data_IF_777876969257
#
_entry.id   IF_777876969257
#
_cell.length_a   1.000
_cell.length_b   1.000
_cell.length_c   1.000
_cell.angle_alpha   90.00
_cell.angle_beta   90.00
_cell.angle_gamma   90.00
#
_symmetry.space_group_name_H-M   'P 1'
#
loop_
_entity.id
_entity.type
_entity.pdbx_description
1 polymer ?
#
# COMPACT_ATOMS: atom_id res chain seq x y z
N UNK A 1 -20.83 -10.02 -38.53
CA UNK A 1 -21.30 -9.30 -37.35
C UNK A 1 -20.12 -8.10 -37.02
N UNK A 2 -20.43 -6.73 -37.25
CA UNK A 2 -20.04 -5.89 -37.65
C UNK A 2 -18.55 -4.89 -36.73
N UNK A 3 -17.28 -5.32 -37.06
CA UNK A 3 -16.27 -4.71 -36.05
C UNK A 3 -16.45 -3.36 -35.67
N UNK A 4 -16.83 -2.60 -36.70
CA UNK A 4 -17.60 -0.81 -36.52
C UNK A 4 -18.44 -1.27 -35.34
N UNK A 5 -19.72 -2.12 -35.21
CA UNK A 5 -20.25 -2.08 -33.90
C UNK A 5 -19.77 -2.95 -32.26
N UNK A 6 -18.83 -3.99 -32.69
CA UNK A 6 -17.95 -3.83 -31.59
C UNK A 6 -17.40 -2.73 -30.92
N UNK A 7 -16.48 -1.88 -32.07
CA UNK A 7 -15.81 -1.07 -31.38
C UNK A 7 -16.80 0.49 -30.58
N UNK A 8 -18.17 0.72 -31.52
CA UNK A 8 -18.63 1.55 -30.59
C UNK A 8 -19.16 0.78 -29.28
N UNK A 9 -19.47 -0.05 -28.93
CA UNK A 9 -20.10 -0.82 -28.19
C UNK A 9 -18.95 -0.66 -26.72
N UNK A 10 -17.72 -1.47 -26.97
CA UNK A 10 -16.24 -1.37 -26.29
C UNK A 10 -16.14 0.48 -25.78
N UNK A 11 -16.39 0.82 -26.87
CA UNK A 11 -16.14 3.01 -26.67
C UNK A 11 -17.43 3.36 -25.76
N UNK A 12 -18.52 2.84 -25.88
CA UNK A 12 -19.92 3.37 -24.90
C UNK A 12 -19.83 2.76 -23.85
N UNK A 13 -18.80 1.50 -23.41
CA UNK A 13 -18.82 0.81 -22.46
C UNK A 13 -17.78 1.40 -21.29
N UNK A 14 -16.76 2.08 -22.16
CA UNK A 14 -15.91 2.47 -21.47
C UNK A 14 -15.63 4.30 -20.83
N UNK A 15 -16.46 5.20 -21.79
CA UNK A 15 -17.55 6.70 -21.62
C UNK A 15 -17.90 5.69 -20.44
N UNK A 16 -18.81 5.17 -19.98
CA UNK A 16 -19.65 4.72 -19.46
C UNK A 16 -19.02 4.82 -17.66
N UNK A 17 -18.14 3.48 -18.18
CA UNK A 17 -16.75 3.45 -16.72
C UNK A 17 -16.26 4.65 -16.42
N UNK A 18 -15.65 5.56 -17.16
CA UNK A 18 -15.09 6.86 -16.91
C UNK A 18 -16.19 7.77 -16.03
N UNK A 19 -17.45 7.99 -16.66
CA UNK A 19 -18.06 8.84 -15.89
C UNK A 19 -18.34 8.00 -14.48
N UNK A 20 -18.64 7.05 -14.57
CA UNK A 20 -18.78 5.77 -13.00
C UNK A 20 -17.14 6.16 -12.15
N UNK A 21 -15.94 6.12 -12.64
CA UNK A 21 -14.66 6.58 -11.73
C UNK A 21 -14.87 7.90 -11.57
N UNK A 22 -15.03 9.04 -12.34
CA UNK A 22 -14.77 10.21 -12.07
C UNK A 22 -16.17 10.49 -10.41
N UNK A 23 -17.43 9.38 -10.37
CA UNK A 23 -18.80 9.38 -9.46
C UNK A 23 -17.31 9.11 -8.24
N UNK A 24 -16.62 8.26 -8.27
CA UNK A 24 -16.22 7.19 -7.29
C UNK A 24 -14.73 8.31 -7.18
N UNK A 25 -13.82 8.88 -7.99
CA UNK A 25 -13.28 10.15 -7.12
C UNK A 25 -13.46 11.37 -6.32
N UNK A 26 -14.29 11.52 -6.54
CA UNK A 26 -14.73 12.58 -5.62
C UNK A 26 -15.30 12.40 -4.37
N UNK A 27 -15.15 10.76 -4.00
CA UNK A 27 -15.73 10.65 -2.93
C UNK A 27 -14.24 9.90 -2.02
N UNK A 28 -12.84 9.72 -2.86
CA UNK A 28 -12.02 9.17 -2.57
C UNK A 28 -11.16 10.29 -1.76
N UNK A 29 -10.53 9.64 -0.27
CA UNK A 29 -10.10 10.99 0.71
C UNK A 29 -8.32 10.16 0.58
N UNK A 30 -7.33 10.68 1.40
CA UNK A 30 -5.92 10.37 1.42
C UNK A 30 -5.58 9.06 2.07
N UNK A 31 -7.17 8.99 2.55
CA UNK A 31 -7.09 7.45 3.51
C UNK A 31 -7.23 6.23 2.90
N UNK A 32 -7.83 6.89 1.73
CA UNK A 32 -7.81 5.33 0.41
C UNK A 32 -6.68 5.12 -0.27
N UNK A 33 -6.28 3.72 -0.40
CA UNK A 33 -5.34 2.82 -0.92
C UNK A 33 -4.85 3.65 -2.73
N UNK A 34 -5.99 3.73 -3.33
CA UNK A 34 -5.68 3.80 -4.47
C UNK A 34 -5.51 5.63 -4.58
N UNK A 35 -5.87 6.58 -4.21
CA UNK A 35 -5.67 7.83 -3.66
C UNK A 35 -4.45 8.12 -3.25
N UNK A 36 -4.07 7.55 -2.30
CA UNK A 36 -3.05 7.71 -1.06
C UNK A 36 -1.55 7.33 -1.96
N UNK A 37 -1.66 6.42 -3.02
CA UNK A 37 -0.68 5.95 -3.88
C UNK A 37 -0.42 7.43 -5.27
N UNK A 38 -1.26 7.60 -5.76
CA UNK A 38 -1.61 9.05 -6.59
C UNK A 38 -1.43 10.30 -6.00
N UNK A 39 -1.25 10.50 -4.51
CA UNK A 39 -0.56 11.69 -4.70
C UNK A 39 0.50 11.52 -4.07
N UNK A 40 1.12 10.37 -3.01
CA UNK A 40 2.51 10.55 -2.88
C UNK A 40 3.01 9.90 -3.71
N UNK A 41 2.92 9.81 -5.42
CA UNK A 41 3.78 10.22 -6.65
C UNK A 41 4.38 11.59 -6.50
N UNK A 42 3.85 12.23 -5.95
CA UNK A 42 4.80 14.04 -5.93
C UNK A 42 5.11 13.27 -4.47
N UNK A 43 6.50 13.65 -4.66
CA UNK A 43 7.71 13.26 -3.20
C UNK A 43 7.33 14.72 -2.31
N UNK A 44 6.82 15.79 -2.50
CA UNK A 44 6.64 16.79 -1.86
C UNK A 44 5.63 16.73 -0.39
N UNK A 45 4.49 15.46 -0.68
CA UNK A 45 3.56 15.31 -0.04
C UNK A 45 3.93 13.99 1.20
N UNK A 46 5.16 13.12 0.92
CA UNK A 46 5.39 12.18 1.43
C UNK A 46 6.44 13.25 2.65
N UNK A 47 7.23 13.83 2.13
CA UNK A 47 8.31 14.10 2.85
C UNK A 47 7.35 15.45 3.77
N UNK A 48 5.84 15.98 3.57
CA UNK A 48 5.17 17.35 4.36
C UNK A 48 4.85 15.94 5.44
N UNK A 49 3.90 14.83 4.93
CA UNK A 49 3.55 14.57 5.82
C UNK A 49 4.77 13.48 6.87
N UNK A 50 6.02 13.03 6.87
CA UNK A 50 6.76 12.68 7.49
C UNK A 50 7.20 13.60 8.17
N UNK A 51 7.78 14.74 7.69
CA UNK A 51 7.97 16.21 8.39
C UNK A 51 6.90 16.76 9.74
N UNK A 52 5.72 16.30 9.76
CA UNK A 52 4.91 16.52 10.56
C UNK A 52 4.53 15.48 11.58
N UNK A 53 4.71 13.93 10.89
CA UNK A 53 4.49 13.03 12.46
C UNK A 53 5.91 12.85 12.99
N UNK A 54 6.99 13.35 12.62
CA UNK A 54 8.19 13.10 13.11
C UNK A 54 8.55 14.26 13.57
N UNK A 55 8.01 15.23 13.82
CA UNK A 55 7.77 16.77 14.40
C UNK A 55 9.37 17.11 13.75
N UNK A 56 10.03 17.25 12.92
CA UNK A 56 11.15 17.57 12.01
C UNK A 56 10.98 18.14 10.72
N UNK A 57 11.09 19.88 11.36
CA UNK A 57 10.85 20.24 9.45
C UNK A 57 12.05 20.70 8.65
N UNK A 58 13.08 19.82 8.70
CA UNK A 58 14.36 19.73 8.18
C UNK A 58 14.42 18.76 7.36
N UNK A 59 13.32 17.65 7.76
CA UNK A 59 13.59 16.28 7.20
C UNK A 59 13.33 16.47 5.75
N UNK A 60 14.18 16.07 5.21
CA UNK A 60 14.22 15.49 3.18
C UNK A 60 13.54 14.59 2.66
N UNK A 61 13.29 14.34 1.92
CA UNK A 61 12.96 12.69 1.49
C UNK A 61 14.03 13.08 0.02
N UNK A 62 15.32 12.21 0.10
CA UNK A 62 15.44 12.07 -0.93
C UNK A 62 15.50 10.63 -2.30
N UNK A 63 14.99 9.74 -1.63
CA UNK A 63 14.56 8.83 -2.42
C UNK A 63 13.04 8.20 -2.22
N UNK A 64 12.07 7.56 -2.65
CA UNK A 64 11.07 7.04 -2.39
C UNK A 64 10.67 6.32 -3.20
N UNK A 65 9.75 4.87 -3.01
CA UNK A 65 9.69 4.07 -3.55
C UNK A 65 8.16 3.26 -3.09
N UNK A 66 7.19 3.62 -4.39
CA UNK A 66 5.45 3.41 -3.46
C UNK A 66 5.26 1.96 -3.94
N UNK A 67 4.69 1.24 -2.70
CA UNK A 67 4.28 -0.35 -3.03
C UNK A 67 5.30 -0.60 -3.44
N UNK A 68 6.86 -0.44 -2.81
CA UNK A 68 7.79 -1.46 -2.45
C UNK A 68 7.48 -2.65 -1.88
N UNK A 69 7.84 -3.59 -3.46
CA UNK A 69 8.10 -5.36 -3.37
C UNK A 69 9.13 -5.87 -2.75
N UNK A 70 8.82 -5.99 -1.18
CA UNK A 70 10.05 -6.69 -0.25
C UNK A 70 9.73 -8.28 -0.37
N UNK A 71 10.48 -8.83 -1.31
CA UNK A 71 11.01 -10.60 -1.66
C UNK A 71 11.38 -10.94 -0.28
N UNK A 72 10.97 -12.05 0.12
CA UNK A 72 11.55 -12.84 0.85
C UNK A 72 11.56 -14.29 -0.07
N UNK A 73 12.70 -14.91 -0.53
CA UNK A 73 12.76 -16.20 -0.62
C UNK A 73 12.47 -17.46 0.24
N UNK A 74 12.96 -17.16 0.96
CA UNK A 74 12.74 -18.47 2.31
C UNK A 74 11.19 -18.19 3.10
N UNK A 75 10.75 -16.95 3.00
CA UNK A 75 9.78 -16.38 4.22
C UNK A 75 8.24 -15.73 3.54
N UNK A 76 7.69 -14.65 3.95
CA UNK A 76 6.99 -14.09 3.76
C UNK A 76 7.24 -12.82 2.88
N UNK A 77 6.71 -12.69 1.66
CA UNK A 77 7.03 -11.40 1.00
C UNK A 77 5.88 -10.07 1.55
N UNK A 78 6.69 -9.05 1.48
CA UNK A 78 5.40 -7.51 1.46
C UNK A 78 5.36 -6.71 0.72
N UNK A 79 4.31 -6.07 0.22
CA UNK A 79 4.52 -5.00 -0.27
C UNK A 79 4.05 -3.68 0.78
N UNK A 80 5.37 -3.27 0.55
CA UNK A 80 4.89 -2.05 1.83
C UNK A 80 4.60 -0.85 0.94
N UNK A 81 3.61 0.08 1.47
CA UNK A 81 2.68 1.34 0.89
C UNK A 81 3.77 2.31 0.01
N UNK A 82 4.66 2.55 1.27
CA UNK A 82 5.52 3.94 0.61
C UNK A 82 7.20 3.86 1.65
N UNK A 83 7.58 3.46 0.90
CA UNK A 83 9.13 2.98 1.46
C UNK A 83 9.73 4.27 0.67
N UNK A 84 10.55 5.43 1.84
CA UNK A 84 11.11 6.84 1.90
C UNK A 84 12.46 6.61 2.47
N UNK A 85 13.88 7.84 1.80
CA UNK A 85 15.04 7.51 2.83
C UNK A 85 15.01 8.73 2.43
N UNK A 86 15.26 9.69 3.83
CA UNK A 86 15.86 11.01 4.27
C UNK A 86 17.71 11.16 3.79
N UNK A 87 17.55 12.36 3.76
CA UNK A 87 18.87 13.10 3.71
C UNK A 87 19.91 12.56 5.16
N UNK A 88 19.55 12.25 5.95
CA UNK A 88 20.55 11.14 6.55
C UNK A 88 20.69 10.12 6.80
N UNK A 89 20.14 9.48 5.76
CA UNK A 89 20.15 7.98 5.25
C UNK A 89 19.22 7.29 6.21
N UNK A 90 18.12 7.76 6.95
CA UNK A 90 16.87 6.87 7.99
C UNK A 90 16.21 6.37 6.87
N UNK A 91 15.93 5.58 7.06
CA UNK A 91 14.67 5.11 6.31
C UNK A 91 13.67 4.96 6.97
N UNK A 92 12.26 5.00 6.45
CA UNK A 92 10.80 4.87 6.83
C UNK A 92 9.95 3.99 5.56
N UNK A 93 8.95 3.62 6.88
CA UNK A 93 7.97 3.18 5.58
C UNK A 93 6.60 3.11 6.52
N UNK A 94 5.80 4.09 5.62
CA UNK A 94 4.21 4.86 6.10
C UNK A 94 3.29 4.23 5.34
N UNK A 95 2.65 3.47 6.40
CA UNK A 95 1.55 2.83 5.82
C UNK A 95 0.02 3.44 5.93
N UNK A 96 -0.78 3.10 5.18
CA UNK A 96 -2.17 3.67 5.29
C UNK A 96 -3.27 2.58 5.56
N UNK A 97 -4.01 2.65 6.82
CA UNK A 97 -4.50 1.42 7.56
C UNK A 97 -6.63 2.18 7.65
N UNK A 98 -7.17 1.86 6.37
CA UNK A 98 -8.76 2.19 6.78
C UNK A 98 -8.99 1.26 8.04
N UNK A 99 -8.93 -0.09 7.96
CA UNK A 99 -9.51 -0.78 8.82
C UNK A 99 -7.67 -1.40 9.71
N UNK A 100 -8.47 -1.28 10.90
CA UNK A 100 -7.56 -1.61 12.64
C UNK A 100 -7.00 -3.22 12.34
N UNK A 101 -7.73 -4.12 11.55
CA UNK A 101 -6.84 -5.56 11.23
C UNK A 101 -6.01 -5.64 10.32
N UNK A 102 -5.65 -4.42 9.38
CA UNK A 102 -4.64 -3.93 8.63
C UNK A 102 -3.34 -3.84 9.50
N UNK A 103 -3.76 -3.26 10.64
CA UNK A 103 -2.32 -2.65 11.63
C UNK A 103 -1.85 -3.27 12.99
N UNK A 104 -1.93 -4.42 12.86
CA UNK A 104 -1.70 -5.38 13.96
C UNK A 104 -0.09 -5.26 14.42
N UNK A 105 0.46 -5.22 15.58
CA UNK A 105 1.67 -5.00 16.09
C UNK A 105 2.32 -5.70 15.09
N UNK A 106 2.25 -6.71 15.30
CA UNK A 106 2.98 -8.26 14.74
C UNK A 106 3.11 -7.72 13.11
N UNK A 107 2.58 -7.04 12.28
CA UNK A 107 2.69 -6.84 11.44
C UNK A 107 4.08 -5.83 10.96
N UNK A 108 3.61 -4.81 11.81
CA UNK A 108 4.60 -3.94 12.33
C UNK A 108 5.85 -4.06 12.42
N UNK A 109 5.94 -4.78 13.28
CA UNK A 109 7.33 -6.04 13.73
C UNK A 109 7.75 -6.78 12.27
N UNK A 110 7.34 -7.08 11.76
CA UNK A 110 7.31 -8.07 10.39
C UNK A 110 8.01 -6.85 9.66
N UNK A 111 7.40 -6.12 9.26
CA UNK A 111 7.65 -4.76 8.27
C UNK A 111 8.96 -4.23 8.08
N UNK A 112 9.43 -4.24 9.39
CA UNK A 112 10.42 -3.56 10.03
C UNK A 112 11.92 -4.73 9.87
N UNK A 113 11.45 -5.55 9.87
CA UNK A 113 12.45 -7.39 9.89
C UNK A 113 12.93 -7.18 8.52
N UNK A 114 11.65 -7.03 7.44
CA UNK A 114 11.78 -7.04 6.36
C UNK A 114 12.27 -6.01 5.34
N UNK A 115 12.06 -4.63 5.91
CA UNK A 115 13.24 -3.85 5.94
C UNK A 115 14.99 -3.85 5.78
N UNK A 116 14.92 -4.54 7.22
CA UNK A 116 16.53 -4.55 7.88
C UNK A 116 17.26 -5.59 6.62
N UNK A 117 16.61 -6.66 6.69
CA UNK A 117 16.66 -7.95 5.89
C UNK A 117 16.98 -7.86 4.23
N UNK A 118 16.73 -6.55 4.06
CA UNK A 118 16.38 -6.19 2.46
C UNK A 118 17.88 -4.93 2.45
N UNK A 119 18.06 -4.36 3.63
CA UNK A 119 19.40 -3.29 3.61
C UNK A 119 20.64 -3.96 3.21
N UNK A 120 21.30 -4.68 4.15
CA UNK A 120 22.60 -5.26 4.19
C UNK A 120 23.29 -6.80 2.92
N UNK A 121 24.18 -6.09 2.62
CA UNK A 121 24.46 -6.89 2.16
C UNK A 121 25.24 -8.43 2.57
N UNK A 122 25.48 -9.44 2.24
CA UNK A 122 26.52 -10.29 2.75
C UNK A 122 27.77 -10.02 3.46
N UNK A 123 27.92 -10.13 4.16
CA UNK A 123 29.51 -9.69 4.95
C UNK A 123 29.87 -7.90 5.38
N UNK A 124 28.41 -7.67 5.12
CA UNK A 124 28.82 -5.94 5.57
C UNK A 124 28.26 -6.37 7.50
N UNK A 125 28.28 -5.08 8.27
CA UNK A 125 28.60 -4.95 9.77
C UNK A 125 27.16 -4.43 9.69
N UNK A 126 26.74 -5.47 11.16
CA UNK A 126 25.66 -4.93 11.61
C UNK A 126 24.86 -3.28 11.71
N UNK A 127 26.01 -3.27 12.39
CA UNK A 127 26.39 -1.54 13.04
C UNK A 127 25.95 -0.66 11.78
N UNK A 128 26.38 -0.82 10.25
CA UNK A 128 25.83 -0.08 9.00
C UNK A 128 24.85 -0.39 8.91
N UNK A 129 23.54 -0.84 9.62
CA UNK A 129 22.05 -1.18 9.66
C UNK A 129 21.86 0.96 9.95
N UNK A 130 21.09 1.36 9.27
CA UNK A 130 20.24 2.54 9.22
C UNK A 130 19.17 2.83 10.25
N UNK A 131 18.93 3.65 10.81
CA UNK A 131 17.96 3.64 11.64
C UNK A 131 16.96 3.88 10.56
N UNK A 132 15.73 3.19 11.49
CA UNK A 132 14.65 2.85 10.26
C UNK A 132 13.17 3.41 11.24
N UNK A 133 12.13 3.49 10.58
CA UNK A 133 10.66 3.76 11.40
C UNK A 133 9.62 2.75 10.10
N UNK A 134 8.64 2.24 10.73
CA UNK A 134 7.78 1.76 10.67
C UNK A 134 6.39 2.93 10.89
N UNK A 135 5.87 3.56 10.01
CA UNK A 135 4.13 4.30 10.75
C UNK A 135 3.39 3.83 9.98
N UNK A 136 2.39 3.15 11.03
CA UNK A 136 0.68 3.31 10.88
C UNK A 136 0.25 4.04 10.87
N UNK A 137 -0.72 5.01 10.31
CA UNK A 137 -1.62 5.61 9.78
C UNK A 137 -2.74 5.18 9.84
N UNK A 138 -3.43 5.11 11.08
CA UNK A 138 -5.04 4.21 10.90
C UNK A 138 -5.97 5.07 10.74
N UNK A 139 -7.49 4.65 10.60
CA UNK A 139 -8.40 5.59 10.53
C UNK A 139 -9.09 5.78 12.03
N UNK A 140 -8.45 5.05 13.08
CA UNK A 140 -9.65 4.56 14.46
C UNK A 140 -8.16 4.65 15.08
N UNK A 141 -8.64 4.34 15.96
CA UNK A 141 -7.45 4.14 17.15
C UNK A 141 -6.91 2.64 17.29
N UNK A 142 -6.29 2.33 16.60
CA UNK A 142 -5.90 1.03 16.60
C UNK A 142 -5.53 0.21 18.11
N UNK A 143 -4.58 1.24 18.58
CA UNK A 143 -3.97 0.64 20.35
C UNK A 143 -4.68 0.92 20.90
N UNK A 144 -5.76 1.87 20.97
CA UNK A 144 -7.27 2.00 22.31
C UNK A 144 -6.07 2.84 23.02
N UNK A 145 -5.40 3.63 23.00
CA UNK A 145 -5.07 4.64 24.51
C UNK A 145 -5.35 6.15 24.28
N UNK A 146 -6.36 6.16 22.98
CA UNK A 146 -7.18 7.73 22.66
C UNK A 146 -5.95 8.99 22.84
N UNK A 147 -4.78 8.04 22.43
CA UNK A 147 -3.45 9.48 22.03
C UNK A 147 -3.62 9.74 20.54
N UNK A 148 -3.51 10.55 19.88
CA UNK A 148 -3.16 10.95 18.24
C UNK A 148 -2.25 10.33 17.72
N UNK A 149 -1.01 9.71 18.67
CA UNK A 149 0.34 9.46 18.13
C UNK A 149 1.22 8.42 19.50
N UNK A 150 1.86 7.38 18.69
CA UNK A 150 2.50 6.18 19.76
C UNK A 150 3.59 6.37 18.92
N UNK A 151 4.33 6.06 20.24
CA UNK A 151 6.18 6.02 19.88
C UNK A 151 6.49 4.69 20.20
N UNK A 152 6.80 3.74 20.01
CA UNK A 152 7.16 2.13 20.12
C UNK A 152 8.34 1.83 20.39
N UNK A 153 9.13 1.99 21.07
CA UNK A 153 10.72 1.53 21.24
C UNK A 153 10.76 0.31 22.35
N UNK A 154 12.22 -0.21 22.38
CA UNK A 154 12.50 -1.13 22.95
C UNK A 154 13.25 -0.38 24.15
N UNK A 155 12.88 -1.09 25.40
CA UNK A 155 13.50 -0.53 26.48
C UNK A 155 13.90 -1.94 27.39
N UNK A 156 15.11 -1.74 27.79
CA UNK A 156 15.91 -2.72 28.89
C UNK A 156 15.19 -2.49 30.30
N UNK A 157 14.42 -3.80 30.42
CA UNK A 157 13.11 -3.97 31.31
C UNK A 157 13.91 -3.61 32.94
N UNK A 158 15.04 -4.46 33.15
CA UNK A 158 15.71 -4.04 34.45
C UNK A 158 16.27 -3.09 34.79
N UNK A 159 16.68 -1.31 34.13
CA UNK A 159 16.98 -0.78 34.23
C UNK A 159 16.29 0.15 33.50
N UNK A 160 15.24 0.25 32.80
CA UNK A 160 13.97 0.89 32.19
C UNK A 160 14.64 2.19 31.19
N UNK A 161 15.83 1.65 31.02
CA UNK A 161 16.56 2.37 29.98
C UNK A 161 16.18 1.71 28.48
N UNK A 162 16.61 3.16 27.63
CA UNK A 162 16.64 3.04 25.87
C UNK A 162 17.62 1.66 25.52
N UNK A 163 16.91 1.25 24.21
CA UNK A 163 17.84 -0.10 23.97
C UNK A 163 18.54 0.31 22.83
N UNK A 164 18.34 1.53 22.38
CA UNK A 164 19.20 1.84 21.33
C UNK A 164 19.19 1.53 19.69
N UNK A 165 18.60 0.38 19.45
CA UNK A 165 18.42 -0.56 18.41
C UNK A 165 18.21 0.25 17.23
N UNK A 166 17.87 1.41 17.18
CA UNK A 166 17.34 2.60 16.00
C UNK A 166 16.26 2.26 15.27
N UNK A 167 15.78 1.18 15.51
CA UNK A 167 14.32 0.90 15.23
C UNK A 167 12.74 1.22 15.98
N UNK A 168 12.07 1.89 14.96
CA UNK A 168 11.25 2.49 15.86
C UNK A 168 9.71 1.91 15.14
N UNK A 169 8.70 2.09 15.77
CA UNK A 169 7.50 1.64 15.19
C UNK A 169 6.62 2.80 15.62
N UNK A 170 5.62 4.02 14.73
CA UNK A 170 4.84 4.81 14.52
C UNK A 170 3.67 4.43 14.55
N UNK A 171 2.36 4.67 15.23
CA UNK A 171 1.52 4.37 14.63
C UNK A 171 0.44 6.00 15.51
N UNK A 172 -0.14 6.38 14.11
CA UNK A 172 -0.82 7.86 14.04
C UNK A 172 -2.26 7.57 13.96
N UNK A 173 -3.08 7.66 14.84
CA UNK A 173 -4.48 7.90 15.29
C UNK A 173 -5.10 8.92 14.08
N UNK A 174 -5.81 8.45 12.67
CA UNK A 174 -6.38 9.51 12.16
C UNK A 174 -7.55 9.99 12.44
N UNK A 175 -8.22 9.64 13.76
CA UNK A 175 -9.31 9.97 14.28
C UNK A 175 -9.47 11.20 15.50
N UNK A 176 -8.22 11.63 15.30
CA UNK A 176 -8.10 13.10 16.02
C UNK A 176 -7.28 13.79 15.51
N UNK A 177 -8.55 14.61 14.89
CA UNK A 177 -8.60 16.40 14.51
C UNK A 177 -8.10 17.61 15.03
N UNK A 178 -7.31 17.10 16.15
CA UNK A 178 -7.41 18.51 17.28
C UNK A 178 -6.71 19.71 16.29
N UNK A 179 -6.90 21.27 16.99
CA UNK A 179 -6.06 22.19 16.18
C UNK A 179 -4.40 21.85 16.42
N UNK A 180 -4.07 21.31 16.23
CA UNK A 180 -2.96 21.22 15.69
C UNK A 180 -1.63 20.89 14.37
N UNK A 181 -0.71 20.74 14.39
CA UNK A 181 -0.05 20.16 13.28
C UNK A 181 -0.36 19.02 12.81
N UNK A 182 -0.48 18.17 13.73
CA UNK A 182 -0.72 16.63 13.25
C UNK A 182 -2.29 16.12 13.25
N UNK A 183 -3.03 17.10 14.45
CA UNK A 183 -4.73 17.01 13.90
C UNK A 183 -5.23 17.61 12.97
N UNK A 184 -4.30 18.71 12.25
CA UNK A 184 -4.72 19.45 10.78
C UNK A 184 -4.31 18.21 10.02
N UNK A 185 -3.25 17.75 10.06
CA UNK A 185 -2.71 16.97 8.76
C UNK A 185 -3.58 15.94 8.41
N UNK A 186 -4.09 15.03 9.92
CA UNK A 186 -4.99 14.14 9.88
C UNK A 186 -6.54 14.45 8.90
N UNK A 187 -6.77 15.73 9.89
CA UNK A 187 -7.97 16.29 8.84
C UNK A 187 -7.76 16.23 7.88
N UNK A 188 -7.15 17.00 6.82
CA UNK A 188 -6.59 16.79 5.37
C UNK A 188 -6.72 15.06 5.30
N UNK A 189 -6.26 14.39 5.77
CA UNK A 189 -6.37 13.16 5.08
C UNK A 189 -7.82 12.83 4.74
N UNK A 190 -8.73 12.95 5.92
CA UNK A 190 -10.08 12.79 5.39
C UNK A 190 -10.90 13.62 4.72
N UNK A 191 -10.40 14.99 3.83
CA UNK A 191 -10.87 15.75 3.44
C UNK A 191 -10.80 15.00 2.22
N UNK A 192 -12.29 15.30 1.48
CA UNK A 192 -12.29 15.24 0.24
C UNK A 192 -12.19 15.85 -1.22
N UNK A 193 -12.63 17.35 -0.44
CA UNK A 193 -11.99 18.33 -1.43
C UNK A 193 -10.78 18.99 -0.85
N UNK A 194 -10.07 19.56 -1.73
CA UNK A 194 -8.54 20.29 -1.57
C UNK A 194 -8.98 21.73 -0.96
N UNK A 195 -10.04 22.43 -1.15
CA UNK A 195 -10.44 23.40 -0.30
C UNK A 195 -10.59 23.44 0.77
N UNK A 196 -11.00 22.43 1.63
CA UNK A 196 -10.88 22.04 2.90
C UNK A 196 -10.22 21.43 3.57
N UNK A 197 -8.88 22.07 2.94
CA UNK A 197 -7.63 21.26 3.08
C UNK A 197 -6.52 22.44 4.26
N UNK A 198 -5.85 22.21 4.95
CA UNK A 198 -5.39 23.10 5.73
C UNK A 198 -3.66 23.08 5.08
N UNK A 199 -3.15 21.91 5.05
CA UNK A 199 -1.64 21.63 3.80
C UNK A 199 -2.18 22.42 2.23
N UNK A 200 -1.26 23.49 2.42
CA UNK A 200 -1.36 23.42 0.64
C UNK A 200 -0.96 22.55 -0.21
N UNK A 201 0.30 22.05 0.07
CA UNK A 201 1.13 21.20 -0.65
C UNK A 201 -0.04 19.96 -0.82
N UNK A 202 -0.65 19.38 0.31
CA UNK A 202 -1.40 17.94 -0.04
C UNK A 202 -2.81 18.47 -0.67
N UNK A 203 -3.13 19.91 -0.59
CA UNK A 203 -4.55 20.62 -1.20
C UNK A 203 -4.07 20.95 -2.82
N UNK A 204 -3.09 21.33 -3.23
CA UNK A 204 -2.27 21.30 -4.60
C UNK A 204 -2.65 20.14 -5.45
N UNK A 205 -2.47 19.23 -4.49
CA UNK A 205 -2.22 17.89 -5.46
C UNK A 205 -3.27 16.98 -4.87
N UNK A 206 -4.40 17.39 -4.19
CA UNK A 206 -6.06 16.47 -4.57
C UNK A 206 -6.60 17.45 -5.61
N UNK A 207 -5.95 18.98 -5.55
CA UNK A 207 -6.98 19.68 -6.77
C UNK A 207 -6.68 19.28 -7.54
N UNK A 208 -5.02 19.13 -8.12
CA UNK A 208 -4.76 18.40 -9.31
C UNK A 208 -5.33 16.99 -9.87
N UNK A 209 -5.16 16.25 -9.00
CA UNK A 209 -5.65 14.84 -9.10
C UNK A 209 -7.23 14.89 -9.64
N UNK A 210 -8.02 15.86 -9.16
CA UNK A 210 -9.78 15.77 -8.80
C UNK A 210 -10.47 16.78 -9.54
N UNK A 211 -9.37 18.15 -9.63
CA UNK A 211 -10.39 19.05 -10.49
C UNK A 211 -9.75 19.61 -11.67
N UNK A 212 -8.52 19.15 -12.33
CA UNK A 212 -8.03 19.32 -13.26
C UNK A 212 -8.27 18.37 -14.12
N UNK A 213 -8.73 18.88 -15.75
CA UNK A 213 -9.09 17.49 -16.76
C UNK A 213 -8.29 16.66 -16.97
N UNK A 214 -6.36 17.04 -16.60
CA UNK A 214 -5.33 15.98 -17.04
C UNK A 214 -5.59 14.77 -15.72
N UNK A 215 -5.65 15.31 -14.48
CA UNK A 215 -5.68 14.51 -13.31
C UNK A 215 -6.80 13.90 -13.29
N UNK A 216 -8.03 14.38 -13.50
CA UNK A 216 -8.89 13.12 -13.30
C UNK A 216 -8.98 12.35 -14.56
N UNK A 217 -8.70 12.54 -15.61
CA UNK A 217 -8.02 11.73 -17.05
C UNK A 217 -7.13 11.03 -16.62
N UNK A 218 -6.15 11.40 -15.73
CA UNK A 218 -5.21 10.43 -15.47
C UNK A 218 -5.66 9.42 -14.24
N UNK A 219 -6.13 9.71 -13.03
CA UNK A 219 -7.09 8.95 -12.24
C UNK A 219 -8.01 8.09 -12.79
N UNK A 220 -8.78 8.40 -13.44
CA UNK A 220 -9.84 7.13 -13.98
C UNK A 220 -9.04 6.36 -15.01
N UNK A 221 -7.69 6.40 -15.64
CA UNK A 221 -6.76 5.29 -16.42
C UNK A 221 -6.17 4.44 -15.27
N UNK A 222 -5.85 5.22 -13.71
CA UNK A 222 -4.99 4.28 -12.70
C UNK A 222 -6.10 3.58 -12.31
N UNK A 223 -7.75 3.92 -11.95
CA UNK A 223 -8.87 3.30 -11.63
C UNK A 223 -9.16 2.10 -12.73
N UNK A 224 -9.16 2.02 -14.14
CA UNK A 224 -9.53 1.57 -15.09
C UNK A 224 -8.19 0.25 -15.47
N UNK A 225 -7.01 0.34 -15.09
CA UNK A 225 -6.17 -0.16 -14.63
C UNK A 225 -6.22 -1.53 -13.64
N UNK A 226 -6.46 -0.98 -12.49
CA UNK A 226 -6.73 -1.43 -11.29
C UNK A 226 -7.98 -2.14 -11.53
N UNK A 227 -9.29 -1.89 -12.06
CA UNK A 227 -10.03 -2.81 -12.25
C UNK A 227 -9.92 -4.25 -13.43
N UNK A 228 -8.75 -3.47 -14.36
CA UNK A 228 -8.51 -4.44 -15.51
C UNK A 228 -7.90 -5.90 -14.51
N UNK A 229 -6.84 -5.30 -14.00
CA UNK A 229 -5.67 -6.15 -13.32
C UNK A 229 -6.96 -7.34 -12.50
N UNK A 230 -7.70 -6.47 -11.95
CA UNK A 230 -8.62 -7.23 -10.71
C UNK A 230 -9.80 -8.52 -11.69
N UNK A 231 -10.33 -8.51 -12.67
CA UNK A 231 -10.69 -8.98 -13.48
C UNK A 231 -9.51 -10.01 -14.05
N UNK A 232 -8.42 -9.85 -14.54
CA UNK A 232 -8.01 -10.93 -14.72
C UNK A 232 -7.15 -12.03 -14.26
N UNK A 233 -6.58 -11.26 -12.68
CA UNK A 233 -6.58 -12.09 -11.37
C UNK A 233 -7.53 -12.66 -10.76
N UNK A 234 -8.73 -12.35 -10.89
CA UNK A 234 -10.32 -13.24 -10.38
C UNK A 234 -10.45 -14.69 -11.78
N UNK A 235 -10.32 -14.22 -12.89
CA UNK A 235 -10.11 -15.28 -14.13
C UNK A 235 -9.13 -16.25 -13.89
N UNK A 236 -7.87 -15.96 -13.25
CA UNK A 236 -6.59 -16.56 -13.06
C UNK A 236 -6.90 -17.42 -11.54
N UNK A 237 -7.77 -16.90 -10.77
CA UNK A 237 -7.58 -17.68 -9.38
C UNK A 237 -8.99 -18.77 -9.99
N UNK A 238 -9.75 -18.05 -10.50
CA UNK A 238 -11.21 -19.21 -10.73
C UNK A 238 -10.99 -20.19 -11.92
N UNK A 239 -9.50 -19.90 -12.68
CA UNK A 239 -9.05 -21.09 -13.08
C UNK A 239 -8.07 -22.27 -12.63
N UNK A 240 -7.44 -21.57 -11.20
CA UNK A 240 -6.33 -22.35 -10.41
C UNK A 240 -7.75 -23.06 -9.54
N UNK A 241 -8.61 -22.34 -9.09
CA UNK A 241 -9.91 -23.31 -8.26
C UNK A 241 -10.05 -24.39 -9.01
N UNK A 242 -10.51 -23.83 -10.52
CA UNK A 242 -11.20 -25.34 -11.23
C UNK A 242 -9.89 -26.51 -11.24
N UNK A 243 -9.09 -26.15 -11.34
CA UNK A 243 -7.55 -26.85 -11.66
C UNK A 243 -7.76 -27.98 -10.37
N UNK A 244 -7.48 -27.67 -8.96
CA UNK A 244 -7.58 -28.22 -8.34
C UNK A 244 -8.74 -29.15 -7.80
N UNK A 245 -9.75 -28.67 -8.19
CA UNK A 245 -11.24 -29.11 -8.03
C UNK A 245 -11.26 -30.18 -9.08
N UNK A 246 -11.10 -30.39 -10.32
CA UNK A 246 -10.48 -31.33 -11.20
C UNK A 246 -9.37 -32.25 -10.83
N UNK A 247 -8.32 -31.88 -10.54
CA UNK A 247 -7.44 -33.03 -9.73
C UNK A 247 -8.05 -33.65 -8.77
N UNK A 248 -8.42 -33.37 -7.63
CA UNK A 248 -9.45 -34.17 -6.59
C UNK A 248 -10.07 -35.01 -6.83
N UNK A 249 -10.74 -34.37 -8.38
CA UNK A 249 -11.42 -35.55 -9.19
C UNK A 249 -10.56 -36.86 -9.95
N UNK A 250 -9.78 -36.50 -10.35
CA UNK A 250 -8.44 -37.39 -10.39
C UNK A 250 -8.72 -37.57 -12.24
N UNK A 251 -8.70 -36.28 -12.72
CA UNK A 251 -8.88 -35.71 -14.04
C UNK A 251 -6.78 -35.38 -14.16
N UNK A 252 -6.19 -35.64 -15.15
CA UNK A 252 -4.65 -35.44 -15.88
C UNK A 252 -4.68 -34.36 -16.16
N UNK A 253 -3.33 -33.45 -15.42
CA UNK A 253 -2.80 -32.59 -16.08
C UNK A 253 -2.82 -31.56 -17.34
N UNK A 254 -2.72 -32.82 -18.17
CA UNK A 254 -3.05 -32.22 -19.68
C UNK A 254 -4.29 -32.22 -20.03
N UNK A 255 -5.70 -32.49 -19.47
CA UNK A 255 -7.17 -32.12 -19.68
C UNK A 255 -7.42 -31.59 -19.08
N UNK A 256 -7.08 -31.57 -17.97
CA UNK A 256 -7.01 -29.70 -17.36
C UNK A 256 -6.84 -28.70 -17.77
N UNK A 257 -5.69 -28.82 -18.46
CA UNK A 257 -5.12 -27.64 -19.32
C UNK A 257 -5.78 -27.24 -20.29
N UNK A 258 -6.34 -28.36 -21.11
CA UNK A 258 -7.34 -28.03 -21.82
C UNK A 258 -8.46 -27.22 -21.66
N UNK A 259 -9.26 -27.85 -20.79
CA UNK A 259 -9.90 -27.37 -19.72
C UNK A 259 -10.36 -26.22 -19.67
N UNK A 260 -8.88 -25.76 -18.90
CA UNK A 260 -8.77 -24.33 -18.00
C UNK A 260 -8.42 -23.36 -18.95
N UNK A 261 -7.87 -24.05 -20.21
CA UNK A 261 -6.85 -23.52 -21.44
C UNK A 261 -5.63 -22.24 -21.14
N UNK A 262 -5.24 -23.54 -19.52
CA UNK A 262 -3.72 -22.67 -19.22
C UNK A 262 -3.07 -23.84 -19.92
N UNK A 263 -1.39 -23.27 -20.26
CA UNK A 263 -0.30 -24.17 -20.14
C UNK A 263 -0.67 -25.14 -18.72
N UNK A 264 -0.09 -26.32 -19.61
CA UNK A 264 0.16 -27.50 -18.70
C UNK A 264 1.23 -27.58 -17.88
N UNK A 265 2.55 -26.59 -17.77
CA UNK A 265 3.52 -26.31 -16.72
C UNK A 265 2.40 -25.59 -15.47
N UNK A 266 2.15 -24.70 -15.78
CA UNK A 266 1.05 -23.79 -14.91
C UNK A 266 -0.10 -24.44 -13.97
N UNK A 267 -0.44 -25.61 -14.61
CA UNK A 267 -1.44 -26.55 -14.28
C UNK A 267 -0.35 -27.25 -13.30
N UNK A 268 0.39 -27.81 -13.10
CA UNK A 268 1.28 -28.90 -12.83
C UNK A 268 2.00 -28.61 -11.93
N UNK A 269 2.29 -26.73 -11.59
CA UNK A 269 2.87 -25.97 -10.69
C UNK A 269 1.61 -25.77 -9.72
N UNK A 270 0.04 -25.71 -10.21
CA UNK A 270 -0.80 -25.16 -9.15
C UNK A 270 -1.28 -26.49 -8.56
N UNK A 271 -1.45 -27.38 -9.04
CA UNK A 271 -1.41 -28.74 -8.30
C UNK A 271 -0.71 -29.09 -7.14
N UNK A 272 0.88 -29.01 -7.53
CA UNK A 272 2.00 -29.29 -6.49
C UNK A 272 2.00 -28.32 -5.81
N UNK A 273 1.92 -27.22 -6.12
CA UNK A 273 1.66 -26.22 -4.78
C UNK A 273 -0.04 -26.76 -3.97
N UNK A 274 -0.99 -27.22 -4.53
CA UNK A 274 -1.70 -27.57 -3.39
C UNK A 274 -1.50 -28.69 -2.98
N UNK A 275 -0.94 -29.77 -3.03
CA UNK A 275 -0.46 -30.69 -2.05
C UNK A 275 0.58 -30.43 -1.28
N UNK A 276 1.62 -29.41 -1.61
CA UNK A 276 2.57 -28.95 -0.45
C UNK A 276 2.20 -28.84 0.81
N UNK A 277 1.01 -27.87 0.64
CA UNK A 277 -0.04 -27.14 1.97
C UNK A 277 -0.56 -28.20 2.47
N UNK A 278 -0.86 -29.53 2.35
CA UNK A 278 -1.96 -31.02 3.11
C UNK A 278 -0.83 -31.70 3.93
N UNK A 279 0.77 -30.95 3.90
CA UNK A 279 1.45 -32.04 4.70
C UNK A 279 2.21 -31.35 6.33
#
# INVERSE_FOLDING_TARGET
>A
MDVAKEEIVKTEELETRYERYKGILKDLTIMSDVFMRNVFKKRECTEYVLQVIMNKKDLKVIDQVLQKDYKNLQGRSAILDCVARDSEGKQMDVEIQQDNEGASPKRARYHSGLMDMNTLNPGQDFDDLPESYVIFITRDDALGYGLPIYHIDRKIEEVSENFKDEAHIIYVNSKKQEDTELGRLMHDLHCKNAEDMHSKILADRVYELKETQKGVEFMCREMEQIYSEGIESGEMQKAKETTIALAEMGLPADKIAKAVKIGVDVVQKWIDESMSVAH
#
